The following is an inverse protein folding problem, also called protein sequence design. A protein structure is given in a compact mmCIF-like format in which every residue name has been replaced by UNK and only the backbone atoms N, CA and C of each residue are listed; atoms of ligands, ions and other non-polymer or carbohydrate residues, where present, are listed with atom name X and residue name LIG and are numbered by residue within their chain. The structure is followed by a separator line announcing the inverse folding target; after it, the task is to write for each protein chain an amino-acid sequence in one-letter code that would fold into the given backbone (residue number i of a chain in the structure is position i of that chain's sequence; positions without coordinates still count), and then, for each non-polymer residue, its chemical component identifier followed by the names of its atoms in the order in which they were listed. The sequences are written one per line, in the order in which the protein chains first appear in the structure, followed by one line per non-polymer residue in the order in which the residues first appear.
data_IF_885155166826
#
_entry.id   IF_885155166826
#
_cell.length_a   1.000
_cell.length_b   1.000
_cell.length_c   1.000
_cell.angle_alpha   90.00
_cell.angle_beta   90.00
_cell.angle_gamma   90.00
#
_symmetry.space_group_name_H-M   'P 1'
#
loop_
_entity.id
_entity.type
_entity.pdbx_description
1 polymer ?
#
# COMPACT_ATOMS: atom_id res chain seq x y z
N UNK A 1 11.53 60.84 -44.87
CA UNK A 1 12.00 62.22 -44.23
C UNK A 1 11.53 62.13 -42.97
N UNK A 2 11.98 61.75 -41.87
CA UNK A 2 12.00 62.07 -40.46
C UNK A 2 11.08 60.97 -39.84
N UNK A 3 10.97 59.66 -39.52
CA UNK A 3 10.51 58.48 -38.90
C UNK A 3 11.51 58.11 -37.68
N UNK A 4 11.56 58.26 -36.84
CA UNK A 4 12.48 57.74 -35.76
C UNK A 4 12.16 56.22 -35.82
N UNK A 5 13.54 55.44 -35.31
CA UNK A 5 13.27 53.74 -35.40
C UNK A 5 12.67 53.97 -33.89
N UNK A 6 12.52 54.61 -33.24
CA UNK A 6 11.36 54.45 -31.87
C UNK A 6 10.02 54.31 -32.19
N UNK A 7 9.39 54.74 -33.21
CA UNK A 7 8.09 54.24 -33.87
C UNK A 7 7.56 53.31 -34.30
N UNK A 8 8.84 52.50 -34.86
CA UNK A 8 8.70 51.33 -36.19
C UNK A 8 8.73 50.27 -34.44
N UNK A 9 9.71 50.51 -33.50
CA UNK A 9 9.75 49.70 -32.53
C UNK A 9 8.38 49.33 -31.59
N UNK A 10 7.57 50.98 -31.52
CA UNK A 10 6.69 50.89 -30.45
C UNK A 10 5.41 50.65 -31.40
N UNK A 11 5.64 50.23 -32.84
CA UNK A 11 4.49 49.38 -33.62
C UNK A 11 4.19 47.92 -33.45
N UNK A 12 6.18 47.52 -33.18
CA UNK A 12 6.08 45.90 -33.56
C UNK A 12 5.91 45.11 -32.44
N UNK A 13 6.35 45.93 -31.09
CA UNK A 13 5.58 45.87 -29.50
C UNK A 13 4.37 45.83 -29.42
N UNK A 14 3.74 46.42 -30.02
CA UNK A 14 1.68 46.29 -29.98
C UNK A 14 1.29 45.65 -30.74
N UNK A 15 1.95 45.26 -31.62
CA UNK A 15 1.99 43.82 -32.29
C UNK A 15 1.40 42.21 -31.97
N UNK A 16 3.20 42.24 -31.39
CA UNK A 16 3.53 41.22 -30.55
C UNK A 16 2.82 41.23 -29.27
N UNK A 17 2.78 41.97 -28.78
CA UNK A 17 1.24 42.14 -27.50
C UNK A 17 -0.05 41.61 -27.67
N UNK A 18 -0.27 42.23 -28.34
CA UNK A 18 -1.62 42.17 -29.11
C UNK A 18 -1.63 40.23 -29.91
N UNK A 19 -0.64 39.97 -30.32
CA UNK A 19 -1.12 38.58 -30.80
C UNK A 19 -0.49 37.61 -29.56
N UNK A 20 0.60 37.81 -28.25
CA UNK A 20 0.57 37.22 -27.43
C UNK A 20 -1.09 37.24 -26.43
N UNK A 21 -1.52 38.42 -26.41
CA UNK A 21 -2.78 38.28 -26.04
C UNK A 21 -3.74 37.53 -26.44
N UNK A 22 -4.01 37.75 -27.38
CA UNK A 22 -5.10 36.74 -28.53
C UNK A 22 -4.86 35.29 -28.04
N UNK A 23 -3.52 34.82 -28.28
CA UNK A 23 -2.87 33.62 -28.18
C UNK A 23 -3.23 32.98 -26.76
N UNK A 24 -2.87 34.01 -25.72
CA UNK A 24 -3.07 33.37 -24.10
C UNK A 24 -4.69 33.73 -24.05
N UNK A 25 -5.66 34.72 -24.70
CA UNK A 25 -6.75 34.53 -24.31
C UNK A 25 -7.56 33.07 -24.87
N UNK A 26 -7.05 33.15 -26.79
CA UNK A 26 -7.44 31.89 -27.23
C UNK A 26 -7.64 30.46 -26.41
N UNK A 27 -6.46 30.37 -25.65
CA UNK A 27 -5.80 28.97 -25.26
C UNK A 27 -6.56 29.21 -23.79
N UNK A 28 -7.24 30.06 -23.17
CA UNK A 28 -7.79 29.83 -22.29
C UNK A 28 -9.47 29.72 -22.35
N UNK A 29 -9.90 30.67 -23.15
CA UNK A 29 -11.31 30.09 -23.85
C UNK A 29 -11.14 28.69 -24.62
N UNK A 30 -10.21 27.99 -25.28
CA UNK A 30 -10.57 26.86 -25.84
C UNK A 30 -9.92 25.88 -24.63
N UNK A 31 -9.56 26.07 -23.63
CA UNK A 31 -8.98 25.38 -22.59
C UNK A 31 -10.48 24.83 -21.47
N UNK A 32 -11.22 25.86 -21.49
CA UNK A 32 -12.40 26.03 -20.75
C UNK A 32 -13.84 25.12 -21.38
N UNK A 33 -13.38 24.71 -22.77
CA UNK A 33 -14.03 23.84 -23.87
C UNK A 33 -14.12 23.36 -24.51
N UNK A 34 -13.02 22.29 -24.37
CA UNK A 34 -11.91 20.82 -24.25
C UNK A 34 -10.88 20.63 -24.03
N UNK A 35 -10.65 20.38 -22.68
CA UNK A 35 -9.31 20.67 -21.97
C UNK A 35 -8.43 19.21 -22.57
N UNK A 36 -8.92 18.61 -23.43
CA UNK A 36 -8.22 17.68 -24.31
C UNK A 36 -7.09 18.58 -25.13
N UNK A 37 -7.45 19.84 -26.19
CA UNK A 37 -7.12 20.50 -27.13
C UNK A 37 -5.94 20.97 -26.24
N UNK A 38 -6.55 21.62 -25.27
CA UNK A 38 -5.26 22.42 -24.25
C UNK A 38 -3.71 21.55 -24.33
N UNK A 39 -3.81 20.25 -24.29
CA UNK A 39 -3.05 19.04 -24.25
C UNK A 39 -2.17 19.01 -25.31
N UNK A 40 -2.63 19.16 -26.46
CA UNK A 40 -2.14 18.81 -27.72
C UNK A 40 -1.14 19.91 -28.29
N UNK A 41 -1.66 21.33 -28.01
CA UNK A 41 -1.20 22.86 -28.55
C UNK A 41 0.51 22.67 -27.45
N UNK A 42 0.63 22.13 -26.02
CA UNK A 42 1.91 22.43 -24.95
C UNK A 42 3.11 21.15 -25.99
N UNK A 43 2.31 20.24 -26.86
CA UNK A 43 3.27 18.99 -27.43
C UNK A 43 4.39 19.16 -28.16
N UNK A 44 3.63 20.61 -28.91
CA UNK A 44 4.83 21.26 -30.50
C UNK A 44 5.84 22.16 -30.30
N UNK A 45 5.43 22.53 -28.96
CA UNK A 45 7.02 23.49 -28.58
C UNK A 45 7.88 22.79 -27.77
N UNK A 46 9.11 22.62 -28.46
CA UNK A 46 10.05 22.22 -28.40
C UNK A 46 10.78 21.52 -27.20
N UNK A 47 10.18 20.67 -26.27
CA UNK A 47 10.54 19.41 -25.54
C UNK A 47 11.00 18.58 -26.58
N UNK A 48 12.41 18.31 -27.02
CA UNK A 48 12.54 17.46 -28.21
C UNK A 48 12.04 16.11 -28.16
N UNK A 49 11.55 15.68 -29.07
CA UNK A 49 11.11 13.94 -29.47
C UNK A 49 12.04 13.16 -28.78
N UNK A 50 13.47 13.01 -28.97
CA UNK A 50 14.49 12.61 -27.82
C UNK A 50 13.95 12.63 -26.35
N UNK A 51 14.10 13.57 -25.76
CA UNK A 51 13.64 13.61 -24.29
C UNK A 51 12.24 12.60 -24.07
N UNK A 52 11.19 12.25 -24.85
CA UNK A 52 10.27 11.63 -24.77
C UNK A 52 10.31 10.12 -25.08
N UNK A 53 11.32 9.92 -25.98
CA UNK A 53 11.67 8.64 -26.11
C UNK A 53 12.37 8.27 -24.76
N UNK A 54 13.21 8.78 -24.27
CA UNK A 54 14.58 8.57 -22.94
C UNK A 54 12.79 8.20 -22.18
N UNK A 55 12.02 9.36 -21.90
CA UNK A 55 11.20 9.14 -20.48
C UNK A 55 10.19 8.18 -21.02
N UNK A 56 9.62 7.71 -22.19
CA UNK A 56 9.27 5.97 -22.42
C UNK A 56 10.26 5.27 -22.14
N UNK A 57 11.46 4.90 -22.42
CA UNK A 57 12.40 4.03 -22.08
C UNK A 57 12.32 3.88 -20.34
N UNK A 58 12.35 4.83 -20.05
CA UNK A 58 12.53 5.10 -18.53
C UNK A 58 11.15 3.78 -17.81
N UNK A 59 10.38 3.98 -18.65
CA UNK A 59 9.12 3.64 -17.77
C UNK A 59 9.19 2.42 -18.58
N UNK A 60 9.72 1.61 -19.07
CA UNK A 60 9.90 0.21 -19.42
C UNK A 60 8.56 -0.58 -19.86
N UNK A 61 8.58 -1.50 -19.66
CA UNK A 61 7.77 -2.32 -19.83
C UNK A 61 6.08 -2.52 -18.79
N UNK A 62 6.26 -1.36 -18.09
CA UNK A 62 5.37 -1.30 -16.96
C UNK A 62 4.28 -0.34 -17.45
N UNK A 63 4.45 0.09 -19.11
CA UNK A 63 3.14 0.74 -19.92
C UNK A 63 2.25 -0.61 -20.39
N UNK A 64 0.95 -0.53 -20.38
CA UNK A 64 0.41 -1.46 -21.11
C UNK A 64 0.20 -1.21 -22.42
N UNK A 65 -0.29 -1.92 -23.14
CA UNK A 65 -0.22 -1.93 -24.76
C UNK A 65 -1.55 -0.75 -24.83
N UNK A 66 -2.64 -0.54 -23.99
CA UNK A 66 -3.16 1.09 -24.17
C UNK A 66 -2.36 2.33 -23.98
N UNK A 67 -1.56 2.17 -23.34
CA UNK A 67 -0.72 3.24 -22.71
C UNK A 67 -0.74 3.52 -21.11
N UNK A 68 -0.89 2.24 -20.41
CA UNK A 68 -1.62 2.69 -19.21
C UNK A 68 -0.48 2.57 -18.56
N UNK A 69 -0.14 3.24 -17.39
CA UNK A 69 0.93 2.94 -16.30
C UNK A 69 0.85 1.82 -14.93
N UNK A 70 1.21 0.88 -15.41
CA UNK A 70 1.35 -0.09 -14.02
C UNK A 70 1.79 -0.09 -12.65
N UNK A 71 1.84 -0.02 -11.44
CA UNK A 71 2.17 0.06 -10.47
C UNK A 71 3.41 -0.71 -10.41
N UNK A 72 4.73 -0.21 -9.83
CA UNK A 72 5.71 -0.84 -10.11
C UNK A 72 6.51 -0.97 -8.55
N UNK A 73 6.11 -0.04 -7.43
CA UNK A 73 6.44 -0.76 -5.74
C UNK A 73 4.71 -0.95 -5.18
N UNK A 74 4.64 -1.88 -4.49
CA UNK A 74 3.79 -1.89 -3.29
C UNK A 74 3.99 -1.88 -2.01
N UNK A 75 3.40 -1.10 -1.35
CA UNK A 75 3.38 -1.12 0.22
C UNK A 75 2.31 -2.45 0.57
N UNK A 76 2.62 -3.61 0.69
CA UNK A 76 1.54 -4.30 0.92
C UNK A 76 0.83 -4.49 1.93
N UNK A 77 1.80 -3.92 2.70
CA UNK A 77 0.86 -4.15 4.55
C UNK A 77 1.85 -3.85 5.87
N UNK A 78 1.51 -4.39 6.76
CA UNK A 78 0.32 -4.91 7.40
C UNK A 78 -0.40 -3.73 7.57
N UNK A 79 -1.62 -3.93 8.03
CA UNK A 79 -3.00 -2.95 8.57
C UNK A 79 -2.32 -2.99 9.94
N UNK A 80 -2.71 -1.68 9.81
CA UNK A 80 -2.51 -1.68 11.51
C UNK A 80 -0.62 -1.34 12.10
N UNK A 81 0.25 -1.40 11.24
CA UNK A 81 1.62 -1.68 11.66
C UNK A 81 2.12 0.26 10.66
N UNK A 82 1.45 0.90 11.04
CA UNK A 82 1.67 2.41 10.15
C UNK A 82 2.03 2.61 8.63
N UNK A 83 1.07 2.06 7.96
CA UNK A 83 1.49 1.85 6.35
C UNK A 83 1.20 3.22 6.11
N UNK A 84 -0.21 4.20 6.52
CA UNK A 84 -0.54 5.26 6.37
C UNK A 84 0.69 6.34 6.32
N UNK A 85 1.11 6.55 7.60
CA UNK A 85 2.24 7.51 7.95
C UNK A 85 3.29 7.02 6.82
N UNK A 86 3.70 5.73 6.78
CA UNK A 86 5.22 5.30 5.66
C UNK A 86 4.79 5.60 4.65
N UNK A 87 3.24 5.58 4.09
CA UNK A 87 2.80 6.14 2.41
C UNK A 87 3.04 7.77 2.31
N UNK A 88 2.66 8.14 3.14
CA UNK A 88 2.52 9.97 3.11
C UNK A 88 4.25 10.43 3.17
N UNK A 89 5.17 9.81 4.17
CA UNK A 89 6.29 10.19 4.36
C UNK A 89 7.15 9.59 2.93
N UNK A 90 6.91 8.19 2.60
CA UNK A 90 7.38 7.42 1.27
C UNK A 90 7.13 8.23 -0.12
N UNK A 91 5.70 9.31 -0.44
CA UNK A 91 5.43 10.11 -1.25
C UNK A 91 5.83 11.25 -1.62
N UNK A 92 6.60 11.94 -0.03
CA UNK A 92 6.77 13.36 0.26
C UNK A 92 7.94 13.31 0.28
N UNK A 93 9.23 12.44 0.62
CA UNK A 93 10.11 12.37 0.47
C UNK A 93 11.31 11.90 -0.08
N UNK A 94 10.57 10.84 -1.08
CA UNK A 94 11.43 9.91 -2.07
C UNK A 94 10.82 10.45 -3.04
N UNK A 95 11.88 11.36 -4.18
CA UNK A 95 11.40 11.91 -5.15
C UNK A 95 10.71 10.98 -6.34
N UNK A 96 10.98 10.02 -6.49
CA UNK A 96 11.03 8.89 -7.64
C UNK A 96 9.33 8.54 -7.33
N UNK A 97 9.13 8.12 -6.12
CA UNK A 97 8.28 7.71 -5.81
C UNK A 97 6.49 8.56 -6.14
N UNK A 98 5.50 8.08 -6.90
CA UNK A 98 4.58 8.98 -6.80
C UNK A 98 3.43 8.05 -6.72
N UNK A 99 2.35 8.37 -6.05
CA UNK A 99 1.05 8.06 -5.89
C UNK A 99 0.27 7.57 -7.13
N UNK A 100 -0.62 6.46 -6.84
CA UNK A 100 -2.04 6.22 -7.91
C UNK A 100 -3.04 7.22 -7.78
N UNK A 101 -3.67 7.12 -8.62
CA UNK A 101 -4.35 7.79 -8.16
C UNK A 101 -5.82 7.62 -8.78
N UNK A 102 -7.12 7.88 -7.84
CA UNK A 102 -8.68 7.70 -8.09
C UNK A 102 -9.37 7.68 -9.40
N UNK A 103 -10.37 7.35 -9.29
CA UNK A 103 -11.73 7.90 -10.30
C UNK A 103 -11.78 9.47 -10.56
N UNK A 104 -11.08 10.05 -9.86
CA UNK A 104 -11.20 11.80 -9.74
C UNK A 104 -10.15 12.32 -9.88
N UNK A 105 -8.89 11.13 -10.11
CA UNK A 105 -7.85 11.55 -10.37
C UNK A 105 -6.87 12.77 -9.22
N UNK A 106 -7.44 12.17 -8.23
CA UNK A 106 -6.83 12.69 -6.66
C UNK A 106 -5.68 11.66 -6.28
N UNK A 107 -4.93 11.73 -5.59
CA UNK A 107 -3.73 10.66 -5.07
C UNK A 107 -4.72 10.03 -4.04
N UNK A 108 -4.36 8.74 -4.27
CA UNK A 108 -5.24 7.45 -3.95
C UNK A 108 -4.26 6.40 -3.05
N UNK A 109 -3.67 6.43 -1.79
CA UNK A 109 -3.38 5.20 -1.04
C UNK A 109 -3.52 4.19 -1.76
N UNK A 110 -4.55 3.66 -1.02
CA UNK A 110 -5.09 2.19 -1.43
C UNK A 110 -6.22 2.32 -2.28
N UNK A 111 -5.81 1.16 -3.85
CA UNK A 111 -6.15 1.24 -5.12
C UNK A 111 -7.01 -0.23 -4.37
N UNK A 112 -7.22 -1.43 -3.58
CA UNK A 112 -7.66 -1.83 -3.24
C UNK A 112 -8.49 -3.45 -4.64
N UNK A 113 -7.16 -2.87 -5.59
CA UNK A 113 -7.68 -4.14 -6.74
C UNK A 113 -7.75 -5.91 -6.48
N UNK A 114 -6.56 -5.84 -6.24
CA UNK A 114 -6.01 -7.60 -5.98
C UNK A 114 -6.54 -7.89 -4.79
N UNK A 115 -6.69 -7.92 -3.77
CA UNK A 115 -8.04 -8.20 -2.49
C UNK A 115 -9.09 -8.29 -2.77
N UNK A 116 -9.76 -7.11 -3.61
CA UNK A 116 -11.16 -7.47 -3.97
C UNK A 116 -11.38 -8.00 -5.04
N UNK A 117 -10.52 -7.90 -6.34
CA UNK A 117 -11.04 -9.00 -7.36
C UNK A 117 -11.45 -7.79 -8.30
N UNK A 118 -11.25 -6.22 -8.18
CA UNK A 118 -11.88 -5.17 -8.98
C UNK A 118 -13.16 -4.85 -8.28
N UNK A 119 -13.13 -5.27 -7.46
CA UNK A 119 -14.74 -5.22 -7.08
C UNK A 119 -15.17 -3.66 -6.31
N UNK A 120 -13.70 -3.62 -5.82
CA UNK A 120 -13.49 -2.11 -4.03
C UNK A 120 -12.90 -1.10 -5.51
N UNK A 121 -14.19 0.18 -5.55
CA UNK A 121 -13.29 0.94 -6.01
C UNK A 121 -12.71 2.35 -5.67
N UNK A 122 -13.34 2.64 -4.02
CA UNK A 122 -12.52 3.27 -3.36
C UNK A 122 -13.02 2.65 -2.05
N UNK A 123 -12.76 3.53 -0.82
CA UNK A 123 -13.18 3.34 0.23
C UNK A 123 -14.82 3.35 0.71
N UNK A 124 -15.78 3.63 -0.27
CA UNK A 124 -16.99 4.07 -0.05
C UNK A 124 -17.82 3.14 -1.18
N UNK A 125 -17.50 2.85 -2.58
CA UNK A 125 -17.78 1.91 -3.34
C UNK A 125 -17.40 0.82 -3.91
N UNK A 126 -18.39 -0.13 -3.63
CA UNK A 126 -18.62 -1.55 -3.86
C UNK A 126 -19.05 -1.77 -5.62
N UNK A 127 -18.65 -2.28 -6.31
CA UNK A 127 -19.09 -2.60 -7.47
C UNK A 127 -19.79 -4.32 -7.64
N UNK A 128 -20.89 -4.46 -7.72
CA UNK A 128 -21.32 -5.63 -7.67
C UNK A 128 -20.50 -6.88 -8.60
N UNK A 129 -20.25 -6.23 -9.78
CA UNK A 129 -19.18 -7.07 -10.75
C UNK A 129 -17.68 -6.58 -10.93
N UNK A 130 -16.91 -7.82 -11.04
CA UNK A 130 -15.67 -7.67 -10.80
C UNK A 130 -15.25 -6.55 -12.11
N UNK A 131 -14.33 -5.61 -12.06
CA UNK A 131 -13.99 -5.03 -13.34
C UNK A 131 -12.66 -5.34 -13.72
N UNK A 132 -12.16 -5.95 -14.83
CA UNK A 132 -10.98 -6.64 -15.42
C UNK A 132 -9.57 -5.49 -15.22
N UNK A 133 -8.42 -6.03 -15.10
CA UNK A 133 -7.70 -5.04 -14.24
C UNK A 133 -6.99 -4.11 -15.19
N UNK A 134 -6.93 -4.39 -16.74
CA UNK A 134 -6.50 -3.27 -17.59
C UNK A 134 -7.76 -2.75 -18.08
N UNK A 135 -9.26 -2.71 -17.79
CA UNK A 135 -10.35 -2.04 -17.48
C UNK A 135 -10.41 -1.16 -16.60
N UNK A 136 -9.79 -1.35 -15.19
CA UNK A 136 -9.66 -0.80 -13.94
C UNK A 136 -8.41 0.17 -14.36
N UNK A 137 -7.14 -0.21 -15.01
CA UNK A 137 -6.10 0.47 -15.26
C UNK A 137 -6.55 2.10 -15.63
N UNK A 138 -7.42 1.65 -16.81
CA UNK A 138 -7.78 3.21 -18.12
C UNK A 138 -8.56 4.22 -17.35
N UNK A 139 -9.11 4.08 -15.65
CA UNK A 139 -9.72 4.81 -14.83
C UNK A 139 -8.99 5.57 -13.62
N UNK A 140 -7.77 4.55 -13.38
CA UNK A 140 -7.23 4.73 -12.33
C UNK A 140 -5.62 4.96 -12.29
N UNK A 141 -5.48 5.05 -13.71
CA UNK A 141 -3.89 4.92 -13.94
C UNK A 141 -3.51 6.23 -15.12
N UNK A 142 -2.22 6.74 -14.62
CA UNK A 142 -1.86 7.88 -15.62
C UNK A 142 -1.39 7.10 -17.05
N UNK A 143 -1.74 7.84 -18.03
CA UNK A 143 -1.22 7.10 -19.18
C UNK A 143 0.38 7.43 -19.25
N UNK A 144 1.34 6.64 -19.84
CA UNK A 144 2.39 6.82 -19.81
C UNK A 144 2.76 8.14 -20.66
N UNK A 145 2.24 8.58 -21.74
CA UNK A 145 2.52 9.27 -22.40
C UNK A 145 2.62 10.50 -21.09
N UNK A 146 1.30 11.06 -20.94
CA UNK A 146 1.39 11.98 -19.60
C UNK A 146 2.11 11.82 -18.54
N UNK A 147 2.69 10.83 -17.88
CA UNK A 147 3.76 10.79 -17.28
C UNK A 147 5.12 10.83 -17.85
N UNK A 148 5.26 10.60 -19.25
CA UNK A 148 6.82 10.86 -19.92
C UNK A 148 6.83 12.16 -20.54
N UNK A 149 5.67 13.22 -20.70
CA UNK A 149 5.38 14.77 -20.48
C UNK A 149 5.43 15.21 -19.25
N UNK A 150 5.13 15.16 -18.88
CA UNK A 150 5.13 15.68 -17.05
C UNK A 150 6.87 15.47 -16.46
N UNK A 151 7.28 14.16 -16.85
CA UNK A 151 9.20 13.95 -16.68
C UNK A 151 9.44 15.07 -17.74
N UNK A 152 9.27 14.80 -18.82
CA UNK A 152 10.23 16.01 -19.76
C UNK A 152 9.86 17.18 -19.13
N UNK A 153 9.00 17.68 -18.60
CA UNK A 153 8.90 19.06 -18.69
C UNK A 153 9.36 19.83 -17.02
N UNK A 154 9.31 18.73 -15.64
CA UNK A 154 9.95 18.57 -14.65
C UNK A 154 11.70 18.57 -15.08
N UNK A 155 12.25 17.98 -15.93
CA UNK A 155 13.48 17.59 -16.27
C UNK A 155 13.87 19.17 -16.94
N UNK A 156 12.96 19.98 -17.75
CA UNK A 156 13.08 21.33 -18.23
C UNK A 156 13.25 22.51 -17.37
N UNK A 157 12.68 22.18 -16.36
CA UNK A 157 12.07 23.37 -15.26
C UNK A 157 13.44 23.30 -14.11
N UNK A 158 14.41 22.19 -13.97
CA UNK A 158 15.29 22.49 -12.99
C UNK A 158 16.32 22.58 -13.64
N UNK A 159 17.32 23.26 -12.89
CA UNK A 159 18.90 22.86 -13.22
C UNK A 159 19.89 21.60 -12.74
N UNK A 160 21.02 21.27 -13.03
CA UNK A 160 21.71 20.28 -12.85
C UNK A 160 21.97 20.17 -11.42
N UNK A 161 21.62 21.06 -10.41
CA UNK A 161 22.73 21.28 -9.14
C UNK A 161 20.94 21.24 -8.14
N UNK A 162 19.56 21.04 -8.45
CA UNK A 162 19.21 20.90 -7.92
C UNK A 162 18.03 19.13 -7.28
N UNK A 163 18.33 18.75 -6.42
CA UNK A 163 18.34 17.57 -5.63
C UNK A 163 17.07 16.86 -6.13
N UNK A 164 16.38 17.88 -6.88
CA UNK A 164 14.67 17.08 -7.04
C UNK A 164 15.18 17.22 -8.89
N UNK A 165 16.27 17.44 -9.65
CA UNK A 165 16.73 17.25 -10.61
C UNK A 165 16.56 16.03 -11.06
N UNK A 166 15.23 15.35 -12.23
CA UNK A 166 15.08 14.22 -12.97
C UNK A 166 15.65 14.36 -14.17
N UNK A 167 16.16 15.30 -14.23
CA UNK A 167 16.78 15.39 -15.67
C UNK A 167 18.17 15.20 -15.94
N UNK A 168 18.96 14.95 -14.70
CA UNK A 168 20.38 14.78 -13.74
C UNK A 168 20.21 13.53 -13.38
N UNK A 169 19.09 13.24 -12.55
CA UNK A 169 18.86 11.63 -11.61
C UNK A 169 18.50 10.94 -12.33
N UNK A 170 19.39 9.38 -12.49
CA UNK A 170 19.25 8.50 -13.34
C UNK A 170 17.92 7.96 -12.65
N UNK A 171 17.39 8.33 -12.06
CA UNK A 171 16.16 7.58 -11.18
C UNK A 171 14.65 7.52 -12.28
N UNK A 172 13.79 6.49 -12.29
CA UNK A 172 13.12 6.18 -12.50
C UNK A 172 11.77 6.55 -12.03
N UNK A 173 10.86 7.06 -12.68
CA UNK A 173 9.80 7.24 -11.60
C UNK A 173 8.58 6.15 -11.53
N UNK A 174 8.79 6.29 -10.33
CA UNK A 174 8.32 4.32 -9.50
C UNK A 174 6.83 5.10 -9.30
N UNK A 175 5.24 3.91 -9.23
CA UNK A 175 4.21 4.45 -9.12
C UNK A 175 3.98 3.49 -7.78
N UNK A 176 3.33 3.86 -7.06
CA UNK A 176 3.34 3.49 -5.59
C UNK A 176 2.13 3.09 -5.35
N UNK A 177 1.35 1.17 -5.64
CA UNK A 177 0.22 1.23 -4.80
C UNK A 177 0.17 0.78 -3.23
N UNK A 178 -0.47 1.66 -2.35
CA UNK A 178 0.03 1.25 -0.78
C UNK A 178 -1.14 0.74 -0.35
N UNK A 179 -1.55 -0.40 -1.01
CA UNK A 179 -3.01 -1.07 -0.24
C UNK A 179 -2.32 -2.02 0.99
N UNK A 180 -2.73 -2.25 1.96
CA UNK A 180 -2.04 -2.80 3.26
C UNK A 180 -2.69 -4.08 3.15
N UNK A 181 -4.07 -4.18 2.26
CA UNK A 181 -4.86 -5.64 2.54
C UNK A 181 -3.77 -6.73 1.48
N UNK A 182 -3.12 -5.93 0.87
CA UNK A 182 -2.48 -6.97 0.18
C UNK A 182 -1.56 -8.12 0.94
N UNK A 183 -1.12 -7.64 2.14
CA UNK A 183 -0.49 -8.56 3.13
C UNK A 183 -1.51 -9.74 3.43
N UNK A 184 -2.22 -10.08 2.66
CA UNK A 184 -3.69 -11.58 2.70
C UNK A 184 -2.94 -12.46 1.67
N UNK A 185 -3.51 -13.88 1.92
CA UNK A 185 -3.59 -14.92 0.88
C UNK A 185 -4.33 -14.93 -0.23
N UNK A 186 -3.39 -15.26 -1.16
CA UNK A 186 -3.72 -15.36 -2.42
C UNK A 186 -3.41 -13.95 -3.32
N UNK A 187 -3.46 -12.90 -2.39
CA UNK A 187 -3.13 -11.81 -3.17
C UNK A 187 -1.52 -11.73 -4.18
N UNK A 188 -0.59 -12.88 -3.79
CA UNK A 188 0.39 -12.89 -4.33
C UNK A 188 0.41 -13.43 -5.75
N UNK A 189 -0.32 -14.57 -6.14
CA UNK A 189 -0.87 -15.11 -7.44
C UNK A 189 -1.46 -13.76 -7.88
N UNK A 190 -2.68 -13.81 -7.73
CA UNK A 190 -3.66 -12.45 -8.36
C UNK A 190 -2.44 -11.07 -9.12
N UNK A 191 -1.81 -10.70 -8.00
CA UNK A 191 -0.64 -9.98 -8.33
C UNK A 191 0.43 -10.09 -9.76
N UNK A 192 1.08 -11.78 -9.95
CA UNK A 192 1.46 -12.63 -11.11
C UNK A 192 0.67 -12.56 -11.62
N UNK A 193 -0.24 -12.95 -12.19
CA UNK A 193 -1.18 -13.48 -12.91
C UNK A 193 -1.60 -12.13 -13.90
N UNK A 194 -1.40 -10.90 -13.24
CA UNK A 194 -1.38 -9.53 -13.59
C UNK A 194 -0.92 -8.99 -14.53
N UNK A 195 0.42 -9.73 -14.17
CA UNK A 195 2.21 -9.22 -14.79
C UNK A 195 2.28 -10.46 -15.34
N UNK A 196 2.24 -10.82 -16.67
CA UNK A 196 2.14 -12.06 -17.17
C UNK A 196 3.58 -12.33 -17.52
N UNK A 197 4.90 -11.42 -17.82
CA UNK A 197 5.55 -10.82 -18.64
C UNK A 197 6.66 -11.24 -17.57
N UNK A 198 8.09 -12.40 -17.48
CA UNK A 198 8.62 -11.99 -16.36
C UNK A 198 9.61 -10.83 -16.01
N UNK A 199 9.55 -10.17 -16.97
CA UNK A 199 10.59 -9.06 -17.14
C UNK A 199 9.74 -7.73 -16.34
N UNK A 200 8.24 -7.84 -16.32
CA UNK A 200 7.79 -6.97 -15.37
C UNK A 200 8.02 -7.36 -14.11
N UNK A 201 7.04 -8.94 -13.82
CA UNK A 201 7.81 -9.10 -12.52
C UNK A 201 8.96 -8.82 -11.69
N UNK A 202 10.34 -8.98 -12.39
CA UNK A 202 11.08 -8.98 -11.95
C UNK A 202 11.32 -7.39 -11.50
N UNK A 203 10.71 -6.24 -12.07
CA UNK A 203 10.57 -4.95 -11.94
C UNK A 203 9.95 -4.63 -10.74
N UNK A 204 8.94 -5.53 -10.17
CA UNK A 204 8.15 -4.96 -8.89
C UNK A 204 8.91 -5.13 -7.58
N UNK A 205 9.04 -4.35 -6.98
CA UNK A 205 9.29 -3.88 -5.48
C UNK A 205 7.95 -4.26 -4.40
N UNK A 206 8.35 -4.90 -3.32
CA UNK A 206 7.62 -4.74 -2.23
C UNK A 206 7.84 -4.55 -0.78
N UNK A 207 7.12 -3.41 -0.60
CA UNK A 207 7.50 -2.70 0.92
C UNK A 207 6.71 -3.52 2.66
N UNK A 208 7.44 -4.16 2.95
CA UNK A 208 5.79 -4.52 4.06
C UNK A 208 6.51 -4.13 5.82
N UNK A 209 5.46 -2.82 6.26
CA UNK A 209 5.97 -2.78 7.52
C UNK A 209 5.39 -3.88 8.47
N UNK A 210 5.62 -4.83 9.26
CA UNK A 210 5.49 -4.98 10.39
C UNK A 210 5.67 -5.00 11.31
N UNK A 211 4.85 -5.58 12.69
CA UNK A 211 4.91 -4.77 13.74
C UNK A 211 4.68 -6.37 15.12
N UNK A 212 5.01 -5.68 16.55
CA UNK A 212 4.55 -7.03 17.29
C UNK A 212 3.23 -7.55 17.10
N UNK A 213 2.62 -8.89 17.14
CA UNK A 213 1.84 -9.18 16.59
C UNK A 213 0.69 -8.69 17.21
N UNK A 214 0.65 -8.46 19.27
CA UNK A 214 0.26 -8.41 19.70
C UNK A 214 -0.82 -6.62 20.11
N UNK A 215 0.71 -6.02 19.66
CA UNK A 215 0.57 -4.75 19.47
C UNK A 215 -0.20 -4.35 17.54
N UNK A 216 -0.06 -5.03 16.51
CA UNK A 216 -0.55 -5.07 15.30
C UNK A 216 -2.56 -5.51 15.69
N UNK A 217 -2.88 -6.73 16.39
CA UNK A 217 -3.97 -6.89 17.09
C UNK A 217 -4.79 -5.91 17.67
N UNK A 218 -4.09 -5.86 18.71
CA UNK A 218 -4.73 -4.38 19.92
C UNK A 218 -5.00 -3.09 19.07
N UNK A 219 -3.88 -2.89 17.94
CA UNK A 219 -4.40 -1.85 17.28
C UNK A 219 -5.82 -1.95 16.35
N UNK A 220 -5.60 -3.21 15.82
CA UNK A 220 -6.84 -3.37 14.98
C UNK A 220 -7.96 -3.70 16.02
N UNK A 221 -7.85 -4.23 16.95
CA UNK A 221 -9.38 -3.78 17.45
C UNK A 221 -9.80 -2.32 18.17
N UNK A 222 -8.89 -2.02 18.71
CA UNK A 222 -9.47 0.09 18.70
C UNK A 222 -9.75 0.30 17.62
N UNK A 223 -9.17 0.23 16.44
CA UNK A 223 -9.39 0.63 15.45
C UNK A 223 -10.55 0.66 14.85
N UNK A 224 -11.37 -0.76 14.51
CA UNK A 224 -12.28 -1.05 14.39
C UNK A 224 -13.40 -0.65 15.46
N UNK A 225 -13.21 -0.85 16.75
CA UNK A 225 -14.19 -0.28 17.75
C UNK A 225 -14.70 1.35 18.13
N UNK A 226 -13.47 2.01 17.36
CA UNK A 226 -13.53 3.50 17.40
C UNK A 226 -14.04 3.98 15.77
N UNK A 227 -13.88 2.99 14.93
CA UNK A 227 -14.50 3.46 13.39
C UNK A 227 -15.75 4.02 13.53
N UNK A 228 -17.07 2.31 14.17
CA UNK A 228 -18.11 2.48 14.29
C UNK A 228 -18.55 3.51 14.83
N UNK A 229 -18.15 3.50 16.48
CA UNK A 229 -18.19 4.36 17.27
C UNK A 229 -18.76 6.13 16.62
N UNK A 230 -17.79 6.35 15.34
CA UNK A 230 -17.98 7.73 14.97
C UNK A 230 -18.66 7.62 13.26
N UNK A 231 -19.55 6.07 12.62
CA UNK A 231 -20.48 6.47 12.04
C UNK A 231 -21.71 5.95 12.86
N UNK A 232 -22.75 7.11 12.58
CA UNK A 232 -23.68 7.22 12.85
C UNK A 232 -24.85 6.54 12.00
N UNK A 233 -25.97 6.00 12.29
CA UNK A 233 -26.75 5.66 11.35
C UNK A 233 -27.10 4.39 11.39
N UNK A 234 -27.96 3.76 10.46
CA UNK A 234 -28.62 2.44 10.19
C UNK A 234 -27.87 1.58 9.74
N UNK A 235 -26.68 2.26 8.79
CA UNK A 235 -25.81 1.39 8.07
C UNK A 235 -24.73 1.12 8.99
N UNK A 236 -24.21 1.38 9.45
CA UNK A 236 -23.58 1.75 10.92
C UNK A 236 -24.07 0.63 11.92
N UNK A 237 -25.35 0.59 12.15
CA UNK A 237 -25.79 -0.32 13.34
C UNK A 237 -25.53 -2.04 12.49
N UNK A 238 -25.59 -2.17 11.54
CA UNK A 238 -25.81 -3.37 10.59
C UNK A 238 -24.10 -3.67 10.16
N UNK A 239 -23.67 -2.84 10.25
CA UNK A 239 -22.04 -3.28 9.88
C UNK A 239 -21.33 -3.30 11.51
N UNK A 240 -21.89 -2.82 12.42
CA UNK A 240 -21.32 -2.95 13.77
C UNK A 240 -22.29 -4.43 14.03
N UNK A 241 -23.12 -4.98 13.94
CA UNK A 241 -23.34 -6.23 14.09
C UNK A 241 -22.40 -7.34 13.54
N UNK A 242 -22.13 -6.93 12.43
CA UNK A 242 -21.22 -7.94 11.63
C UNK A 242 -19.68 -8.16 11.96
N UNK A 243 -19.65 -7.35 13.01
CA UNK A 243 -17.75 -7.28 13.63
C UNK A 243 -17.28 -7.85 14.65
N UNK A 244 -16.50 -8.59 14.61
CA UNK A 244 -16.20 -9.28 16.20
C UNK A 244 -16.03 -8.25 17.03
N UNK A 245 -15.50 -6.92 16.82
CA UNK A 245 -15.77 -5.57 18.28
C UNK A 245 -16.77 -5.82 18.48
N UNK A 246 -18.06 -5.65 18.00
CA UNK A 246 -19.38 -5.97 18.77
C UNK A 246 -19.36 -6.87 20.01
N UNK A 247 -19.42 -7.96 19.63
CA UNK A 247 -18.95 -8.79 20.68
C UNK A 247 -18.14 -8.82 21.82
N UNK A 248 -17.16 -8.43 21.59
CA UNK A 248 -16.35 -8.00 22.46
C UNK A 248 -16.22 -6.35 23.46
N UNK A 249 -16.48 -6.37 24.74
CA UNK A 249 -16.27 -4.85 25.42
C UNK A 249 -14.71 -5.10 25.37
N UNK A 250 -14.19 -5.77 25.20
CA UNK A 250 -12.49 -5.12 25.21
C UNK A 250 -11.43 -5.93 24.77
N UNK A 251 -10.37 -5.34 24.12
CA UNK A 251 -9.27 -6.31 23.18
C UNK A 251 -8.53 -7.69 24.23
N UNK A 252 -8.86 -7.38 25.46
CA UNK A 252 -8.51 -8.49 26.53
C UNK A 252 -10.10 -9.48 26.43
N UNK A 253 -10.85 -9.67 26.31
CA UNK A 253 -11.93 -10.57 26.20
C UNK A 253 -12.04 -11.38 25.28
N UNK A 254 -11.56 -10.19 24.12
CA UNK A 254 -11.87 -11.03 22.65
C UNK A 254 -10.29 -12.09 22.48
N UNK A 255 -8.96 -11.65 23.07
CA UNK A 255 -8.17 -12.42 22.92
C UNK A 255 -8.04 -13.60 23.63
N UNK A 256 -8.24 -13.58 25.28
CA UNK A 256 -9.04 -14.53 25.84
C UNK A 256 -9.97 -15.71 25.10
N UNK A 257 -10.95 -15.27 24.44
CA UNK A 257 -11.85 -15.58 23.80
C UNK A 257 -11.32 -17.06 22.32
N UNK A 258 -9.94 -15.59 21.25
CA UNK A 258 -8.91 -16.24 20.66
C UNK A 258 -8.20 -17.15 20.74
N UNK A 259 -7.92 -16.86 22.26
CA UNK A 259 -6.65 -17.82 22.60
C UNK A 259 -7.40 -19.05 22.76
N UNK A 260 -8.39 -19.03 24.15
CA UNK A 260 -9.09 -20.70 23.59
C UNK A 260 -9.41 -21.04 22.62
N UNK A 261 -9.33 -20.71 21.66
CA UNK A 261 -10.12 -21.30 19.96
C UNK A 261 -8.79 -21.21 19.16
N UNK A 262 -7.68 -21.19 19.85
CA UNK A 262 -6.74 -21.77 18.86
C UNK A 262 -6.33 -22.96 18.93
N UNK A 263 -6.77 -23.92 19.73
CA UNK A 263 -6.48 -25.21 19.48
C UNK A 263 -7.44 -26.02 18.28
N UNK A 264 -8.79 -25.92 18.00
CA UNK A 264 -9.29 -26.03 17.34
C UNK A 264 -9.29 -24.84 16.11
N UNK A 265 -8.80 -24.00 15.74
CA UNK A 265 -8.41 -23.10 14.82
C UNK A 265 -7.51 -23.84 13.74
N UNK A 266 -6.34 -24.47 14.43
CA UNK A 266 -4.94 -25.31 14.48
C UNK A 266 -5.21 -26.18 14.07
N UNK A 267 -6.66 -27.01 14.05
CA UNK A 267 -6.30 -28.47 14.03
C UNK A 267 -6.90 -28.68 12.50
N UNK A 268 -6.35 -30.47 11.63
CA UNK A 268 -5.85 -29.96 10.22
C UNK A 268 -7.74 -30.19 9.33
N UNK A 269 -7.48 -29.22 8.65
CA UNK A 269 -8.81 -28.59 8.23
C UNK A 269 -9.34 -27.56 8.69
N UNK A 270 -8.75 -27.13 9.72
CA UNK A 270 -9.16 -25.97 10.65
C UNK A 270 -9.08 -24.95 9.87
N UNK A 271 -9.21 -23.40 10.42
CA UNK A 271 -9.02 -21.83 9.86
C UNK A 271 -8.16 -21.64 9.13
N UNK A 272 -6.79 -22.16 10.06
CA UNK A 272 -5.06 -21.80 9.62
C UNK A 272 -4.39 -22.87 8.50
N UNK A 273 -5.80 -23.92 8.02
CA UNK A 273 -5.15 -24.76 7.07
C UNK A 273 -5.42 -24.34 5.67
N UNK A 274 -6.54 -23.27 5.58
CA UNK A 274 -7.05 -22.81 4.35
C UNK A 274 -7.84 -21.53 4.42
N UNK A 275 -6.90 -20.08 5.00
CA UNK A 275 -7.40 -19.21 5.22
C UNK A 275 -8.00 -18.91 4.36
N UNK A 276 -7.69 -18.96 2.95
CA UNK A 276 -8.32 -18.10 1.79
C UNK A 276 -10.01 -18.39 1.51
N UNK A 277 -9.86 -19.67 1.23
CA UNK A 277 -11.17 -20.32 1.31
C UNK A 277 -12.30 -20.34 2.34
N UNK A 278 -11.73 -19.78 3.11
CA UNK A 278 -12.56 -19.54 4.45
C UNK A 278 -12.93 -18.01 4.89
N UNK A 279 -12.38 -17.36 3.82
CA UNK A 279 -12.91 -15.61 4.06
C UNK A 279 -13.65 -15.03 2.70
N UNK A 280 -13.09 -16.03 1.64
CA UNK A 280 -13.45 -15.62 0.31
C UNK A 280 -15.36 -15.87 0.26
N UNK A 281 -16.11 -17.21 1.05
CA UNK A 281 -16.95 -17.50 0.61
C UNK A 281 -18.48 -17.01 1.61
N UNK A 282 -18.19 -15.57 1.62
CA UNK A 282 -18.84 -15.01 2.55
C UNK A 282 -19.72 -13.17 2.39
N UNK A 283 -19.16 -12.79 1.47
CA UNK A 283 -19.08 -11.61 0.80
C UNK A 283 -20.90 -12.34 -0.38
N UNK A 284 -21.01 -13.26 -0.57
CA UNK A 284 -22.47 -13.69 -1.18
C UNK A 284 -23.01 -14.17 -0.16
N UNK A 285 -22.75 -14.89 1.10
CA UNK A 285 -24.00 -15.20 2.33
C UNK A 285 -24.41 -13.80 3.26
N UNK A 286 -23.62 -13.02 2.77
CA UNK A 286 -24.33 -11.91 3.89
C UNK A 286 -25.38 -11.54 2.99
N UNK A 287 -25.46 -11.41 1.47
CA UNK A 287 -26.32 -10.29 0.88
C UNK A 287 -27.68 -11.35 0.72
N UNK A 288 -28.07 -13.11 0.79
CA UNK A 288 -28.85 -13.51 0.69
C UNK A 288 -29.80 -13.57 2.16
N UNK A 289 -29.12 -13.25 3.41
CA UNK A 289 -30.01 -13.03 4.41
C UNK A 289 -31.32 -11.88 4.47
N UNK A 290 -31.29 -11.10 3.63
CA UNK A 290 -32.42 -9.60 3.34
C UNK A 290 -33.61 -10.43 2.31
N UNK A 291 -33.52 -11.28 1.47
CA UNK A 291 -34.32 -11.54 0.16
C UNK A 291 -35.18 -12.92 0.77
N UNK A 292 -34.99 -13.68 1.90
CA UNK A 292 -35.78 -14.82 2.07
C UNK A 292 -36.41 -14.84 2.69
N UNK A 293 -37.85 -13.78 2.12
CA UNK A 293 -39.03 -14.15 2.10
C UNK A 293 -40.08 -14.86 1.40
N UNK A 294 -38.69 -16.26 0.86
CA UNK A 294 -39.60 -17.45 -0.11
C UNK A 294 -39.23 -18.83 0.76
N UNK A 295 -39.28 -18.62 1.91
CA UNK A 295 -40.04 -20.03 2.31
C UNK A 295 -39.19 -21.24 2.35
N UNK A 296 -37.70 -21.04 1.53
CA UNK A 296 -37.23 -22.27 1.81
C UNK A 296 -36.23 -22.45 3.01
N UNK A 297 -36.77 -23.33 4.42
CA UNK A 297 -35.92 -23.31 5.58
C UNK A 297 -34.66 -24.14 5.54
N UNK A 298 -33.46 -22.93 5.27
CA UNK A 298 -32.42 -23.51 5.73
C UNK A 298 -32.49 -24.35 6.92
N UNK A 299 -32.45 -25.65 6.80
CA UNK A 299 -32.21 -26.50 8.17
C UNK A 299 -31.33 -26.16 9.52
N UNK A 300 -31.87 -25.98 10.97
CA UNK A 300 -31.09 -25.50 11.76
C UNK A 300 -29.39 -25.99 12.22
N UNK A 301 -29.65 -27.52 11.48
CA UNK A 301 -28.16 -27.09 11.57
C UNK A 301 -27.10 -26.57 10.55
N UNK A 302 -27.74 -25.88 9.66
CA UNK A 302 -26.74 -24.57 8.86
C UNK A 302 -26.79 -23.61 9.10
N UNK A 303 -27.60 -23.41 10.61
CA UNK A 303 -27.94 -21.83 11.26
C UNK A 303 -26.79 -21.89 12.13
N UNK A 304 -26.54 -22.96 12.96
CA UNK A 304 -25.61 -22.81 13.95
C UNK A 304 -23.86 -23.31 13.08
N UNK A 305 -24.06 -24.05 12.27
CA UNK A 305 -22.75 -24.36 11.56
C UNK A 305 -22.22 -22.68 10.65
N UNK A 306 -23.26 -22.55 9.88
CA UNK A 306 -23.16 -20.58 9.52
C UNK A 306 -22.49 -19.84 10.39
N UNK A 307 -23.44 -19.93 11.99
CA UNK A 307 -22.80 -19.27 12.95
C UNK A 307 -21.63 -19.50 13.71
N UNK A 308 -21.11 -20.59 13.73
CA UNK A 308 -19.84 -21.33 14.50
C UNK A 308 -18.94 -20.35 13.55
N UNK A 309 -18.65 -20.34 12.35
CA UNK A 309 -17.90 -20.04 11.01
C UNK A 309 -17.86 -18.59 10.87
N UNK A 310 -19.14 -17.95 11.16
CA UNK A 310 -19.08 -16.29 11.48
C UNK A 310 -18.24 -15.89 12.43
N UNK A 311 -18.24 -16.77 14.09
CA UNK A 311 -17.83 -16.19 15.41
C UNK A 311 -16.37 -16.77 14.94
N UNK A 312 -15.92 -18.13 14.34
CA UNK A 312 -14.75 -18.48 14.25
C UNK A 312 -13.70 -17.19 13.20
N UNK A 313 -14.57 -16.83 11.87
CA UNK A 313 -14.22 -15.58 11.22
C UNK A 313 -13.44 -14.60 12.20
N UNK A 314 -14.63 -14.48 12.90
CA UNK A 314 -14.80 -12.95 13.90
C UNK A 314 -13.35 -12.91 15.08
N UNK A 315 -12.99 -14.15 15.27
CA UNK A 315 -11.74 -14.36 16.29
C UNK A 315 -10.52 -14.32 15.63
N UNK A 316 -10.39 -14.79 14.76
CA UNK A 316 -9.47 -14.82 14.19
C UNK A 316 -8.77 -14.23 12.35
N UNK A 317 -9.71 -13.61 12.00
CA UNK A 317 -9.28 -13.08 10.86
C UNK A 317 -8.43 -11.84 10.60
N UNK A 318 -7.90 -11.13 11.56
CA UNK A 318 -7.09 -10.35 12.41
C UNK A 318 -5.49 -11.34 12.57
N UNK A 319 -5.73 -12.17 13.56
CA UNK A 319 -4.75 -13.10 13.84
C UNK A 319 -4.16 -13.51 12.28
N UNK A 320 -4.56 -13.92 11.28
CA UNK A 320 -4.50 -14.62 9.96
C UNK A 320 -3.33 -13.84 9.47
N UNK A 321 -3.78 -12.09 9.53
CA UNK A 321 -2.93 -11.27 8.81
C UNK A 321 -1.21 -11.24 9.66
N UNK A 322 -1.31 -11.56 10.72
CA UNK A 322 0.08 -11.56 11.64
C UNK A 322 0.75 -12.59 11.26
N UNK A 323 0.31 -13.68 10.46
CA UNK A 323 0.98 -14.67 9.85
C UNK A 323 2.28 -14.27 8.80
N UNK A 324 3.38 -13.57 9.25
CA UNK A 324 3.81 -12.91 8.20
C UNK A 324 4.59 -13.83 7.58
N UNK A 325 5.52 -14.93 7.78
CA UNK A 325 6.10 -16.07 7.06
C UNK A 325 5.38 -16.44 5.99
N UNK A 326 3.45 -16.99 6.35
CA UNK A 326 3.16 -17.71 5.34
C UNK A 326 2.72 -16.47 4.45
N UNK A 327 2.14 -15.64 4.33
CA UNK A 327 1.77 -14.45 3.38
C UNK A 327 2.79 -14.13 2.90
N UNK A 328 4.31 -13.79 2.91
CA UNK A 328 5.55 -13.89 1.97
C UNK A 328 5.69 -15.22 1.12
N UNK A 329 5.74 -16.06 1.80
CA UNK A 329 6.28 -16.77 1.20
C UNK A 329 4.72 -17.70 -0.25
N UNK A 330 3.72 -17.49 -0.10
CA UNK A 330 2.38 -17.46 -1.05
C UNK A 330 2.85 -16.44 -2.22
N UNK A 331 3.51 -15.04 -2.17
CA UNK A 331 4.40 -14.60 -3.06
C UNK A 331 5.24 -14.84 -3.82
N UNK A 332 6.45 -15.47 -2.61
CA UNK A 332 7.73 -16.63 -3.21
C UNK A 332 6.59 -17.71 -4.22
N UNK A 333 6.32 -17.97 -4.04
CA UNK A 333 5.47 -19.19 -4.51
C UNK A 333 4.60 -19.06 -5.83
N UNK A 334 3.98 -17.86 -6.08
CA UNK A 334 3.73 -16.85 -7.06
C UNK A 334 4.97 -16.40 -8.15
N UNK A 335 6.07 -16.85 -7.90
CA UNK A 335 7.23 -16.64 -8.85
C UNK A 335 7.86 -14.92 -8.23
N UNK A 336 7.24 -14.71 -7.44
CA UNK A 336 8.18 -13.52 -6.94
C UNK A 336 9.71 -13.82 -6.11
N UNK A 337 10.80 -13.31 -6.26
CA UNK A 337 12.41 -13.50 -6.06
C UNK A 337 12.46 -12.65 -4.06
N UNK A 338 12.80 -12.85 -3.11
CA UNK A 338 13.15 -12.28 -1.67
C UNK A 338 13.60 -11.00 -1.91
N UNK A 339 14.50 -11.03 -2.72
CA UNK A 339 15.24 -9.84 -2.84
C UNK A 339 14.10 -8.63 -3.40
N UNK A 340 12.99 -8.75 -3.68
CA UNK A 340 11.93 -7.62 -3.89
C UNK A 340 11.21 -7.39 -3.29
N UNK A 341 11.67 -8.12 -2.02
CA UNK A 341 10.56 -7.92 -0.78
C UNK A 341 11.85 -7.01 0.02
N UNK A 342 11.25 -5.79 0.86
CA UNK A 342 11.63 -5.10 1.88
C UNK A 342 10.85 -5.17 3.53
N UNK A 343 11.11 -5.70 4.58
CA UNK A 343 10.36 -5.54 5.26
C UNK A 343 11.01 -5.00 6.69
N UNK A 344 10.03 -4.19 7.07
CA UNK A 344 10.55 -3.09 8.06
C UNK A 344 9.34 -3.22 9.61
N UNK A 345 10.52 -3.39 10.80
CA UNK A 345 9.63 -3.24 11.90
C UNK A 345 9.00 -1.76 11.65
N UNK A 346 7.90 -1.74 12.20
CA UNK A 346 7.26 -0.82 12.77
C UNK A 346 7.88 0.65 13.71
N UNK A 347 8.25 -0.47 14.47
CA UNK A 347 9.45 0.77 15.58
C UNK A 347 10.35 1.49 15.06
N UNK A 348 11.38 0.35 13.63
CA UNK A 348 12.25 1.32 13.37
C UNK A 348 11.74 2.52 12.51
N UNK A 349 10.71 2.37 12.28
CA UNK A 349 10.52 3.58 10.87
C UNK A 349 10.00 4.79 11.90
N UNK A 350 9.35 4.68 13.35
CA UNK A 350 8.97 5.64 13.93
C UNK A 350 10.02 5.94 14.79
N UNK A 351 10.94 5.29 15.23
CA UNK A 351 12.41 6.10 15.69
C UNK A 351 13.22 6.52 14.84
N UNK A 352 13.31 6.25 13.61
CA UNK A 352 14.58 6.65 12.55
C UNK A 352 13.37 6.54 11.22
N UNK A 353 13.09 7.31 11.13
CA UNK A 353 12.12 7.43 9.98
C UNK A 353 12.71 7.83 8.98
N UNK A 354 14.01 8.82 8.99
CA UNK A 354 15.13 8.91 8.08
C UNK A 354 15.87 7.66 7.43
N UNK A 355 16.43 7.03 8.31
CA UNK A 355 16.75 5.68 7.87
C UNK A 355 16.02 4.56 7.88
N UNK A 356 14.93 4.71 7.42
CA UNK A 356 13.98 3.76 7.35
C UNK A 356 13.46 4.18 5.55
N UNK A 357 13.23 5.55 5.50
CA UNK A 357 13.50 6.11 4.36
C UNK A 357 14.11 5.47 3.04
N UNK A 358 15.49 6.44 3.45
CA UNK A 358 16.80 5.51 2.67
C UNK A 358 16.69 4.14 2.33
N UNK A 359 16.26 3.01 3.61
CA UNK A 359 16.32 1.42 3.51
C UNK A 359 15.12 1.42 2.23
N UNK A 360 13.90 1.69 1.89
CA UNK A 360 13.30 2.06 1.27
C UNK A 360 13.91 2.87 0.12
N UNK A 361 14.23 3.64 -0.37
CA UNK A 361 14.56 4.31 -1.29
C UNK A 361 15.63 3.70 -1.93
N UNK A 362 16.79 2.65 -1.15
CA UNK A 362 17.59 1.68 -1.80
C UNK A 362 17.29 0.53 -2.25
N UNK A 363 16.28 0.06 -1.81
CA UNK A 363 15.12 -1.08 -2.36
C UNK A 363 14.63 -0.93 -3.27
N UNK A 364 14.15 0.43 -3.78
CA UNK A 364 13.32 0.88 -5.08
C UNK A 364 14.35 1.27 -6.27
N UNK A 365 15.39 1.02 -5.74
CA UNK A 365 17.20 1.91 -6.50
C UNK A 365 17.20 3.28 -7.02
N UNK A 366 16.50 3.53 -5.82
CA UNK A 366 16.82 4.96 -6.03
C UNK A 366 18.40 5.86 -4.85
N UNK A 367 19.64 6.24 -5.49
CA UNK A 367 20.05 6.87 -5.14
C UNK A 367 20.21 7.65 -3.57
N UNK A 368 20.31 7.17 -2.03
CA UNK A 368 20.04 7.61 -1.04
C UNK A 368 21.23 8.86 -1.30
N UNK A 369 21.62 9.24 -1.36
CA UNK A 369 22.60 10.70 -1.59
C UNK A 369 21.52 11.40 -1.79
N UNK A 370 20.47 12.19 -2.40
CA UNK A 370 19.25 11.93 -2.79
C UNK A 370 18.64 12.92 -2.14
N UNK A 371 18.85 12.46 -0.59
CA UNK A 371 17.79 12.34 0.45
C UNK A 371 18.34 12.97 1.64
N UNK A 372 19.11 13.87 1.66
CA UNK A 372 19.72 14.55 2.64
C UNK A 372 18.46 15.55 3.50
N UNK A 373 16.95 16.12 2.75
CA UNK A 373 16.37 16.56 3.09
C UNK A 373 15.50 15.34 4.20
N UNK A 374 15.35 14.57 4.36
CA UNK A 374 14.26 13.40 5.05
C UNK A 374 14.95 13.79 6.52
N UNK A 375 15.44 14.70 6.68
CA UNK A 375 15.46 15.26 8.61
C UNK A 375 14.53 15.77 8.99
N UNK A 376 13.38 15.98 8.51
CA UNK A 376 12.09 16.73 8.87
C UNK A 376 11.24 15.94 8.43
N UNK A 377 11.01 14.24 8.73
CA UNK A 377 9.88 13.51 8.57
C UNK A 377 9.19 13.27 9.32
N UNK A 378 8.15 14.07 9.92
CA UNK A 378 7.67 14.58 11.09
C UNK A 378 6.34 13.88 11.04
N UNK A 379 6.62 12.42 11.56
CA UNK A 379 5.07 11.59 12.16
C UNK A 379 3.46 12.83 11.70
N UNK A 380 3.18 12.61 10.24
CA UNK A 380 1.82 13.73 10.27
C UNK A 380 0.59 12.98 10.48
N UNK A 381 0.96 11.52 11.26
CA UNK A 381 -0.01 10.70 11.42
C UNK A 381 -0.06 9.80 12.87
N UNK A 382 0.51 10.63 13.81
CA UNK A 382 1.02 9.91 15.10
C UNK A 382 -0.13 10.18 16.13
N UNK A 383 -1.15 8.91 16.41
CA UNK A 383 -2.13 8.84 16.56
C UNK A 383 -3.27 10.28 18.20
N UNK A 384 -4.22 10.03 16.97
CA UNK A 384 -5.31 11.38 17.62
C UNK A 384 -6.21 10.84 18.68
N UNK A 385 -6.00 9.47 19.60
CA UNK A 385 -6.18 8.89 20.50
C UNK A 385 -5.90 9.33 21.86
N UNK A 386 -7.17 9.59 22.76
CA UNK A 386 -6.34 10.12 23.74
C UNK A 386 -6.54 9.03 24.59
N UNK A 387 -5.17 8.99 25.34
CA UNK A 387 -4.29 7.85 26.11
C UNK A 387 -5.55 6.82 26.76
N UNK A 388 -6.32 7.44 27.70
CA UNK A 388 -7.33 6.82 28.69
C UNK A 388 -8.65 6.39 27.85
N UNK A 389 -9.22 6.62 26.44
CA UNK A 389 -10.07 6.26 25.82
C UNK A 389 -9.77 4.88 25.13
N UNK A 390 -8.39 4.49 24.49
CA UNK A 390 -7.33 3.45 24.47
C UNK A 390 -7.34 2.40 25.80
N UNK A 391 -7.40 2.91 27.09
CA UNK A 391 -6.57 2.10 27.83
C UNK A 391 -8.41 1.43 27.93
N UNK A 392 -9.35 2.21 27.91
CA UNK A 392 -10.68 1.42 28.42
C UNK A 392 -11.19 0.27 27.40
N UNK A 393 -10.78 0.88 26.08
CA UNK A 393 -10.80 -0.29 25.02
C UNK A 393 -9.97 -1.16 25.28
N UNK A 394 -8.69 -1.12 25.65
CA UNK A 394 -7.92 -2.42 25.71
C UNK A 394 -8.23 -3.49 26.61
N UNK A 395 -8.59 -2.91 27.76
CA UNK A 395 -8.87 -3.93 28.94
C UNK A 395 -7.43 -4.45 29.69
N UNK A 396 -7.56 -5.54 30.88
CA UNK A 396 -6.49 -6.01 31.20
C UNK A 396 -6.18 -7.00 30.71
N UNK A 397 -5.40 -6.89 30.07
CA UNK A 397 -4.58 -8.36 29.26
C UNK A 397 -3.71 -9.14 29.95
N UNK A 398 -4.29 -10.85 30.33
CA UNK A 398 -3.55 -11.42 31.21
C UNK A 398 -2.51 -11.81 30.66
N UNK A 399 -1.08 -12.31 31.59
CA UNK A 399 0.00 -12.35 30.76
C UNK A 399 -0.03 -13.69 29.95
N UNK A 400 -0.59 -14.72 30.57
CA UNK A 400 -1.00 -15.85 30.45
C UNK A 400 -1.67 -16.16 28.55
N UNK A 401 -2.71 -15.02 28.38
CA UNK A 401 -2.92 -14.85 27.23
C UNK A 401 -2.18 -14.60 26.15
N UNK A 402 -1.25 -13.61 26.07
CA UNK A 402 -0.15 -13.21 25.54
C UNK A 402 0.80 -14.15 25.45
N UNK A 403 1.03 -15.09 26.58
CA UNK A 403 2.24 -15.83 26.40
C UNK A 403 2.05 -16.98 25.32
N UNK A 404 0.12 -17.41 25.38
CA UNK A 404 -0.53 -18.47 24.58
C UNK A 404 -0.49 -17.89 22.66
N UNK A 405 -0.69 -16.86 22.62
CA UNK A 405 -0.30 -16.21 21.59
C UNK A 405 0.63 -15.68 21.35
N UNK A 406 1.96 -15.70 20.97
CA UNK A 406 3.47 -15.49 21.00
C UNK A 406 3.26 -16.88 20.94
N UNK A 407 3.35 -17.76 21.73
CA UNK A 407 3.77 -19.58 21.35
C UNK A 407 3.06 -19.62 20.47
N UNK A 408 1.89 -19.45 20.02
CA UNK A 408 1.24 -19.85 18.63
C UNK A 408 1.63 -19.14 17.47
N UNK A 409 2.11 -18.24 17.47
CA UNK A 409 2.87 -17.04 16.67
C UNK A 409 4.19 -17.77 15.91
N UNK A 410 4.93 -17.81 17.35
CA UNK A 410 6.53 -18.80 17.10
C UNK A 410 7.14 -19.21 15.84
N UNK A 411 6.35 -20.17 15.06
CA UNK A 411 6.46 -20.70 14.26
C UNK A 411 6.66 -20.08 12.83
N UNK A 412 5.71 -18.57 13.26
CA UNK A 412 5.83 -17.88 12.28
C UNK A 412 6.60 -16.88 12.17
N UNK A 413 6.87 -16.28 12.91
CA UNK A 413 8.25 -15.12 13.54
C UNK A 413 9.30 -16.44 13.30
N UNK A 414 9.94 -17.33 13.68
CA UNK A 414 10.92 -18.32 13.58
C UNK A 414 11.08 -18.29 11.39
N UNK A 415 9.69 -18.53 11.08
CA UNK A 415 10.16 -18.40 9.50
C UNK A 415 10.07 -17.39 8.60
N UNK A 416 9.92 -15.87 9.33
CA UNK A 416 10.46 -14.96 8.77
C UNK A 416 11.38 -14.50 9.16
N UNK A 417 12.07 -15.21 10.16
CA UNK A 417 13.76 -15.03 10.23
C UNK A 417 14.43 -15.93 9.15
N UNK A 418 14.05 -17.10 9.27
CA UNK A 418 14.37 -18.21 8.07
C UNK A 418 14.43 -17.36 6.65
N UNK A 419 13.14 -17.36 6.01
CA UNK A 419 12.86 -16.28 4.78
C UNK A 419 14.31 -15.15 4.90
N UNK A 420 14.72 -14.94 6.06
CA UNK A 420 15.40 -13.61 6.00
C UNK A 420 17.32 -14.00 5.76
N UNK A 421 17.18 -15.26 6.08
CA UNK A 421 18.51 -15.90 5.67
C UNK A 421 18.74 -17.22 5.22
N UNK A 422 17.94 -17.37 5.02
CA UNK A 422 18.24 -18.87 3.86
C UNK A 422 17.75 -18.10 2.81
N UNK A 423 16.75 -17.58 2.19
CA UNK A 423 15.93 -17.09 1.13
C UNK A 423 16.30 -15.94 0.52
N UNK A 424 17.26 -14.89 1.25
CA UNK A 424 17.73 -13.53 1.09
C UNK A 424 16.73 -12.58 1.18
N UNK A 425 15.55 -12.48 1.69
CA UNK A 425 14.59 -11.64 1.83
C UNK A 425 15.15 -10.36 3.17
N UNK A 426 14.70 -9.28 2.42
CA UNK A 426 15.36 -8.20 2.85
C UNK A 426 14.72 -7.70 4.64
N UNK A 427 15.43 -7.73 5.70
CA UNK A 427 14.88 -6.86 6.48
C UNK A 427 15.57 -5.61 6.73
N UNK A 428 14.96 -4.42 6.59
CA UNK A 428 15.40 -3.29 7.75
C UNK A 428 15.87 -3.08 9.06
N UNK A 429 16.92 -2.59 9.58
CA UNK A 429 17.57 -2.41 10.90
C UNK A 429 18.22 -3.65 11.45
N UNK A 430 18.16 -4.89 10.34
CA UNK A 430 18.89 -6.30 10.69
C UNK A 430 20.63 -6.01 10.68
N UNK A 431 21.06 -5.61 9.50
CA UNK A 431 22.28 -5.35 8.99
C UNK A 431 22.82 -3.84 9.31
N UNK A 432 24.02 -3.71 10.29
CA UNK A 432 24.50 -2.27 10.20
C UNK A 432 24.14 -1.29 11.14
N UNK A 433 23.10 -2.05 11.83
CA UNK A 433 22.56 -1.78 13.14
C UNK A 433 23.18 -2.40 14.42
N UNK A 434 23.65 -1.93 15.40
CA UNK A 434 23.90 -2.24 16.78
C UNK A 434 23.26 -3.67 17.27
N UNK A 435 23.36 -4.84 17.55
CA UNK A 435 22.71 -5.90 18.19
C UNK A 435 21.76 -5.53 19.05
N UNK A 436 21.91 -4.33 20.05
CA UNK A 436 21.12 -3.35 21.03
C UNK A 436 19.89 -3.03 20.05
N UNK A 437 20.25 -2.85 19.11
CA UNK A 437 19.41 -1.85 17.81
C UNK A 437 18.22 -2.89 17.18
N UNK A 438 18.80 -3.99 16.75
CA UNK A 438 18.18 -5.22 16.05
C UNK A 438 17.27 -5.64 17.14
N UNK A 439 17.98 -6.50 18.38
CA UNK A 439 17.04 -6.92 19.47
C UNK A 439 15.77 -5.75 19.58
N UNK A 440 16.01 -4.53 19.73
CA UNK A 440 14.90 -3.82 20.23
C UNK A 440 13.86 -3.44 19.22
N UNK A 441 14.27 -3.01 18.05
CA UNK A 441 13.11 -3.17 16.48
C UNK A 441 12.88 -4.70 16.23
N UNK A 442 13.32 -5.66 16.79
CA UNK A 442 12.99 -6.57 16.54
C UNK A 442 12.58 -7.58 17.60
N UNK A 443 12.28 -6.75 18.47
CA UNK A 443 12.01 -7.54 19.77
C UNK A 443 10.77 -9.03 20.39
N UNK A 444 9.92 -8.92 18.93
CA UNK A 444 8.76 -9.78 19.03
C UNK A 444 9.21 -11.20 18.17
N UNK A 445 10.80 -11.01 17.36
CA UNK A 445 10.90 -12.06 16.71
C UNK A 445 11.67 -13.21 18.14
N UNK A 446 11.31 -14.70 17.57
CA UNK A 446 11.97 -15.78 18.24
C UNK A 446 13.92 -15.43 18.90
N UNK A 447 14.24 -15.29 19.88
CA UNK A 447 15.94 -15.33 20.10
C UNK A 447 15.95 -17.23 19.83
N UNK A 448 16.32 -17.36 18.52
CA UNK A 448 16.69 -18.88 18.33
C UNK A 448 18.12 -18.78 17.68
N UNK A 449 18.85 -20.32 18.66
CA UNK A 449 19.72 -20.94 18.60
C UNK A 449 20.80 -20.90 17.55
N UNK A 450 20.30 -20.50 16.35
CA UNK A 450 21.25 -20.41 15.28
C UNK A 450 21.79 -18.80 15.39
N UNK A 451 23.11 -18.88 15.59
CA UNK A 451 23.95 -17.55 15.73
C UNK A 451 23.52 -16.69 14.33
N UNK A 452 23.30 -15.34 14.44
CA UNK A 452 23.23 -14.90 13.74
C UNK A 452 23.34 -14.65 11.91
N UNK A 453 22.36 -14.76 11.40
CA UNK A 453 22.57 -14.90 10.10
C UNK A 453 24.07 -13.99 9.21
N UNK A 454 24.56 -13.72 10.04
CA UNK A 454 25.71 -13.20 9.61
C UNK A 454 26.88 -13.74 9.14
N UNK A 455 27.08 -15.27 9.60
CA UNK A 455 27.90 -16.45 9.03
C UNK A 455 27.76 -16.38 7.66
N UNK A 456 26.25 -16.47 7.03
CA UNK A 456 25.62 -17.33 5.91
C UNK A 456 26.45 -16.26 4.64
N UNK A 457 26.86 -14.69 4.63
CA UNK A 457 26.64 -13.84 3.41
C UNK A 457 28.20 -13.35 3.73
N UNK A 458 29.24 -14.20 4.58
CA UNK A 458 30.98 -14.25 4.06
C UNK A 458 31.17 -15.10 3.03
N UNK A 459 30.81 -16.11 2.78
CA UNK A 459 31.00 -16.84 1.58
C UNK A 459 29.89 -16.59 0.49
#
# INVERSE_FOLDING_TARGET
KGTSVTRVAALAVSALGTAALIAVVGVSVMSARNPGAAREAVSELGAGSGVTEIARRALGPMCTEDDRLMPTVFLIGVEKCGTTSLYDDMISHIPALRPMHDDEGAPAKEMRYFDTGGRFVNMLKWNKDPTPFREWLTRHADTCAAVASSLANEMSAHGPEDPFDMAASRTQRLHVDGTPAYFNAGVGAKIAEAYPRPEQRRRLRFVATVCDPETRLKSAFTFFKTLYNGWGGEQAELWEKNLYTHYFATYADWLAQTVAALPQASAPGGLFDNPGAQMAETLDDDAEDVDDANGESVGDLGRKERAERRRMKNLFNEVVKTRYESVLREYLDAGFSADQFLVLPNSYYFERPADALRDIASHVGVDARDLDAIGDAAHANAGRVEAEQRARLVGHVRERDREALREHLRPQLEGLRKLHCEEGLKMAAWHGVREEERDRYWSFMPKGPAGDCETARAS
#
